data_IF_153506201114
#
_entry.id   IF_153506201114
#
_cell.length_a   1.000
_cell.length_b   1.000
_cell.length_c   1.000
_cell.angle_alpha   90.00
_cell.angle_beta   90.00
_cell.angle_gamma   90.00
#
_symmetry.space_group_name_H-M   'P 1'
#
loop_
_entity.id
_entity.type
_entity.pdbx_description
1 polymer ?
#
# COMPACT_ATOMS: atom_id res chain seq x y z
N UNK A 1 18.47 32.24 11.29
CA UNK A 1 17.61 33.31 11.25
C UNK A 1 16.84 33.19 9.75
N UNK A 2 16.34 32.14 9.27
CA UNK A 2 16.02 32.34 7.83
C UNK A 2 14.48 31.97 7.35
N UNK A 3 14.12 31.30 8.72
CA UNK A 3 12.92 30.09 8.40
C UNK A 3 11.57 30.89 8.55
N UNK A 4 11.62 32.52 9.26
CA UNK A 4 10.81 33.38 9.88
C UNK A 4 9.93 34.40 8.56
N UNK A 5 10.78 34.47 7.22
CA UNK A 5 10.31 35.22 6.15
C UNK A 5 9.02 34.63 5.30
N UNK A 6 9.19 33.49 5.48
CA UNK A 6 8.71 32.72 4.35
C UNK A 6 6.52 32.63 5.44
N UNK A 7 6.82 32.79 6.17
CA UNK A 7 5.59 32.65 6.71
C UNK A 7 4.87 33.85 7.05
N UNK A 8 5.33 35.03 6.75
CA UNK A 8 5.15 36.54 6.45
C UNK A 8 4.32 36.85 5.36
N UNK A 9 4.86 36.43 4.03
CA UNK A 9 4.31 36.02 3.14
C UNK A 9 3.04 35.54 2.70
N UNK A 10 2.63 34.47 2.90
CA UNK A 10 1.28 33.73 2.71
C UNK A 10 0.18 34.20 3.60
N UNK A 11 0.54 35.41 4.53
CA UNK A 11 -0.37 35.61 5.29
C UNK A 11 -1.24 36.90 4.73
N UNK A 12 -0.83 37.37 3.64
CA UNK A 12 -1.32 38.59 2.87
C UNK A 12 -2.22 37.70 1.28
N UNK A 13 -2.17 36.39 0.89
CA UNK A 13 -2.71 36.38 -0.34
C UNK A 13 -3.57 35.15 -0.05
N UNK A 14 -3.87 34.05 0.88
CA UNK A 14 -5.00 33.68 1.43
C UNK A 14 -5.57 33.68 1.91
N UNK A 15 -7.27 33.37 1.92
CA UNK A 15 -7.58 33.91 3.44
C UNK A 15 -7.68 32.61 4.17
N UNK A 16 -7.75 32.88 5.75
CA UNK A 16 -7.60 31.42 6.62
C UNK A 16 -8.47 30.61 6.76
N UNK A 17 -9.36 31.13 6.04
CA UNK A 17 -10.94 29.84 5.45
C UNK A 17 -10.20 28.98 4.68
N UNK A 18 -9.45 29.54 3.44
CA UNK A 18 -9.69 28.81 2.32
C UNK A 18 -8.15 27.65 2.49
N UNK A 19 -7.07 28.15 3.91
CA UNK A 19 -6.51 27.08 4.63
C UNK A 19 -6.97 25.92 5.28
N UNK A 20 -7.95 27.11 6.28
CA UNK A 20 -8.75 25.57 7.03
C UNK A 20 -9.59 24.19 5.98
N UNK A 21 -10.16 24.90 4.70
CA UNK A 21 -11.20 24.03 3.92
C UNK A 21 -9.84 23.08 2.94
N UNK A 22 -8.79 23.33 2.92
CA UNK A 22 -7.91 22.84 1.96
C UNK A 22 -7.57 21.90 3.04
N UNK A 23 -6.70 22.36 4.56
CA UNK A 23 -6.22 20.80 5.45
C UNK A 23 -7.97 20.51 5.59
N UNK A 24 -8.96 20.44 5.65
CA UNK A 24 -9.78 19.55 6.09
C UNK A 24 -10.13 18.57 4.64
N UNK A 25 -10.24 18.81 3.48
CA UNK A 25 -9.78 18.13 2.22
C UNK A 25 -8.89 17.33 2.40
N UNK A 26 -7.64 17.55 2.95
CA UNK A 26 -6.41 16.64 2.51
C UNK A 26 -6.64 15.80 3.84
N UNK A 27 -7.00 15.99 4.92
CA UNK A 27 -7.45 15.52 6.36
C UNK A 27 -8.35 13.88 5.62
N UNK A 28 -9.39 14.70 5.36
CA UNK A 28 -10.74 13.63 4.80
C UNK A 28 -9.74 12.97 3.81
N UNK A 29 -9.22 13.17 2.72
CA UNK A 29 -8.58 12.35 1.46
C UNK A 29 -7.56 11.27 2.70
N UNK A 30 -7.05 11.88 3.45
CA UNK A 30 -5.99 11.39 3.77
C UNK A 30 -6.70 9.69 4.93
N UNK A 31 -7.91 10.15 5.29
CA UNK A 31 -8.74 8.99 6.14
C UNK A 31 -9.24 8.33 5.38
N UNK A 32 -10.12 9.02 4.22
CA UNK A 32 -10.26 8.15 3.36
C UNK A 32 -9.73 6.79 2.47
N UNK A 33 -8.19 7.43 2.04
CA UNK A 33 -7.03 6.80 2.16
C UNK A 33 -7.31 5.30 3.16
N UNK A 34 -6.46 5.77 4.45
CA UNK A 34 -6.30 5.35 5.68
C UNK A 34 -7.70 4.38 5.48
N UNK A 35 -8.51 4.34 5.65
CA UNK A 35 -10.12 3.18 5.60
C UNK A 35 -10.20 2.45 4.70
N UNK A 36 -9.48 2.88 3.30
CA UNK A 36 -9.68 2.04 2.11
C UNK A 36 -8.58 1.43 1.97
N UNK A 37 -7.70 1.59 2.98
CA UNK A 37 -6.32 0.56 2.77
C UNK A 37 -6.21 -0.86 3.41
N UNK A 38 -5.79 -1.65 1.80
CA UNK A 38 -6.11 -3.10 1.66
C UNK A 38 -5.60 -3.70 2.99
N UNK A 39 -6.23 -4.38 4.02
CA UNK A 39 -5.68 -4.99 5.16
C UNK A 39 -6.04 -6.31 5.09
N UNK A 40 -5.25 -7.22 5.43
CA UNK A 40 -5.55 -8.71 5.60
C UNK A 40 -4.05 -9.12 5.19
N UNK A 41 -4.02 -10.81 5.14
CA UNK A 41 -2.83 -11.41 5.12
C UNK A 41 -3.01 -12.41 3.78
N UNK A 42 -1.79 -12.30 3.08
CA UNK A 42 -1.58 -13.12 1.68
C UNK A 42 -0.75 -14.12 2.40
N UNK A 43 -1.33 -15.63 2.31
CA UNK A 43 -0.52 -17.07 2.23
C UNK A 43 -0.35 -17.67 0.78
N UNK A 44 1.50 -18.05 0.96
CA UNK A 44 2.17 -18.69 -0.32
C UNK A 44 1.15 -20.31 0.09
N UNK A 45 0.62 -20.47 -0.56
CA UNK A 45 0.92 -22.29 -0.34
C UNK A 45 1.64 -23.17 -1.60
N UNK A 46 2.69 -23.50 -1.19
CA UNK A 46 3.56 -24.70 -1.92
C UNK A 46 2.71 -25.66 -2.58
N UNK A 47 2.37 -25.50 -4.16
CA UNK A 47 1.58 -27.00 -4.76
C UNK A 47 3.02 -27.60 -5.10
N UNK A 48 3.06 -28.39 -5.20
CA UNK A 48 4.08 -29.90 -5.55
C UNK A 48 3.34 -29.59 -7.32
N UNK A 49 4.59 -29.09 -8.35
CA UNK A 49 4.45 -29.55 -9.68
C UNK A 49 3.73 -28.82 -10.61
N UNK A 50 3.55 -27.30 -9.86
CA UNK A 50 2.59 -26.48 -10.21
C UNK A 50 3.19 -24.71 -9.84
N UNK A 51 2.32 -23.74 -10.31
CA UNK A 51 1.98 -22.32 -9.43
C UNK A 51 1.98 -22.69 -8.17
N UNK A 52 2.43 -22.22 -7.72
CA UNK A 52 2.06 -21.60 -5.79
C UNK A 52 0.89 -21.22 -6.10
N UNK A 53 -0.15 -21.77 -5.52
CA UNK A 53 -1.44 -21.56 -5.23
C UNK A 53 -1.35 -19.95 -3.80
N UNK A 54 -1.92 -19.15 -4.15
CA UNK A 54 -2.37 -17.77 -3.47
C UNK A 54 -3.37 -17.75 -2.59
N UNK A 55 -3.52 -17.70 -1.00
CA UNK A 55 -4.88 -17.58 -0.37
C UNK A 55 -5.09 -16.00 0.32
N UNK A 56 -5.87 -15.26 0.10
CA UNK A 56 -6.03 -14.12 1.09
C UNK A 56 -7.06 -14.19 2.10
N UNK A 57 -6.66 -13.54 2.89
CA UNK A 57 -7.66 -13.14 3.90
C UNK A 57 -7.64 -11.91 4.51
N UNK A 58 -9.01 -11.08 4.30
CA UNK A 58 -8.98 -9.87 4.59
C UNK A 58 -9.21 -9.29 6.27
N UNK A 59 -9.28 -10.30 7.17
CA UNK A 59 -9.30 -10.01 8.64
C UNK A 59 -8.88 -11.17 9.13
N UNK A 60 -8.14 -11.03 10.54
CA UNK A 60 -7.71 -12.45 11.23
C UNK A 60 -9.36 -12.91 11.72
N UNK A 61 -9.78 -13.98 11.36
CA UNK A 61 -10.78 -14.81 11.67
C UNK A 61 -11.54 -15.11 10.49
N UNK A 62 -10.81 -14.51 8.93
CA UNK A 62 -12.34 -14.66 7.63
C UNK A 62 -11.59 -16.12 7.59
N UNK A 63 -12.41 -16.84 6.43
CA UNK A 63 -11.81 -17.77 5.77
C UNK A 63 -11.12 -17.66 4.37
N UNK A 64 -10.09 -18.39 4.44
CA UNK A 64 -9.18 -18.32 3.35
C UNK A 64 -9.57 -18.24 2.29
N UNK A 65 -9.88 -17.32 1.38
CA UNK A 65 -9.80 -17.97 -0.29
C UNK A 65 -9.00 -17.41 -1.02
N UNK A 66 -8.95 -18.42 -1.85
CA UNK A 66 -8.07 -18.73 -3.54
C UNK A 66 -8.50 -17.19 -3.91
N UNK A 67 -7.03 -16.70 -4.79
CA UNK A 67 -7.07 -15.64 -4.97
C UNK A 67 -5.89 -15.82 -6.41
N UNK A 68 -6.09 -15.26 -7.57
CA UNK A 68 -4.87 -14.58 -8.55
C UNK A 68 -4.18 -13.63 -7.93
N UNK A 69 -2.88 -14.00 -7.82
CA UNK A 69 -1.91 -12.91 -7.78
C UNK A 69 -0.79 -13.02 -9.22
N UNK A 70 -0.96 -11.40 -9.47
CA UNK A 70 0.33 -11.02 -10.40
C UNK A 70 1.04 -9.84 -10.03
N UNK A 71 2.17 -9.91 -10.36
CA UNK A 71 3.28 -8.65 -10.48
C UNK A 71 3.49 -8.00 -11.18
N UNK A 72 2.86 -6.97 -11.14
CA UNK A 72 2.70 -5.64 -12.28
C UNK A 72 3.95 -4.86 -12.08
N UNK A 73 4.84 -4.76 -11.38
CA UNK A 73 5.91 -4.03 -10.96
C UNK A 73 6.44 -4.42 -9.64
N UNK A 74 8.09 -4.99 -9.60
CA UNK A 74 8.87 -5.23 -9.03
C UNK A 74 9.79 -4.11 -8.64
N UNK A 75 9.89 -3.09 -7.90
CA UNK A 75 10.91 -2.30 -7.87
C UNK A 75 11.97 -2.44 -6.49
N UNK A 76 12.99 -1.89 -6.28
CA UNK A 76 13.71 -2.05 -5.12
C UNK A 76 13.06 -1.87 -3.85
N UNK A 77 12.34 -0.47 -4.15
CA UNK A 77 11.55 -0.14 -2.76
C UNK A 77 9.90 -0.35 -2.57
N UNK A 78 9.65 -0.57 -3.72
CA UNK A 78 7.70 -1.01 -3.80
C UNK A 78 7.73 -1.99 -4.67
N UNK A 79 6.66 -2.61 -4.60
CA UNK A 79 6.42 -4.02 -5.27
C UNK A 79 4.85 -3.75 -5.29
N UNK A 80 4.30 -3.58 -6.78
CA UNK A 80 3.01 -4.14 -7.41
C UNK A 80 2.69 -4.93 -7.60
N UNK A 81 1.59 -5.41 -6.78
CA UNK A 81 0.72 -6.56 -6.58
C UNK A 81 -0.70 -6.51 -7.35
N UNK A 82 -1.05 -7.50 -8.09
CA UNK A 82 -2.23 -7.28 -8.00
C UNK A 82 -3.05 -9.05 -8.25
N UNK A 83 -3.87 -8.42 -7.50
CA UNK A 83 -4.87 -9.49 -6.31
C UNK A 83 -6.32 -9.25 -7.01
N UNK A 84 -6.79 -10.68 -7.66
CA UNK A 84 -7.72 -10.56 -8.42
C UNK A 84 -8.43 -9.30 -9.14
N UNK A 85 -7.76 -8.96 -9.42
CA UNK A 85 -7.81 -7.70 -10.74
C UNK A 85 -7.37 -6.37 -10.11
N UNK A 86 -7.20 -5.95 -8.83
CA UNK A 86 -7.25 -5.11 -7.24
C UNK A 86 -5.76 -5.06 -6.99
N UNK A 87 -4.97 -3.42 -7.66
CA UNK A 87 -3.65 -3.11 -7.24
C UNK A 87 -3.27 -2.93 -5.96
N UNK A 88 -2.52 -4.02 -5.48
CA UNK A 88 -2.28 -3.45 -4.20
C UNK A 88 -0.48 -2.56 -4.19
N UNK A 89 -0.09 -2.25 -3.35
CA UNK A 89 1.36 -1.23 -3.04
C UNK A 89 2.21 -1.98 -1.75
N UNK A 90 2.69 -2.63 -1.82
CA UNK A 90 3.66 -3.15 -1.11
C UNK A 90 5.04 -2.22 -0.68
N UNK A 91 4.89 -1.82 0.37
CA UNK A 91 6.19 -0.68 1.05
C UNK A 91 6.91 -1.72 1.85
N UNK A 92 8.33 -1.52 1.79
CA UNK A 92 9.83 -2.06 2.18
C UNK A 92 9.23 -2.74 3.82
N UNK A 93 8.52 -1.81 4.18
CA UNK A 93 8.33 -1.63 5.54
C UNK A 93 7.03 -1.85 6.34
N UNK A 94 6.51 -2.73 4.99
CA UNK A 94 4.89 -3.30 5.14
C UNK A 94 5.10 -5.14 5.82
N UNK A 95 6.33 -5.47 6.19
CA UNK A 95 6.36 -6.87 6.32
C UNK A 95 8.02 -7.27 7.20
N UNK A 96 8.52 -7.29 7.49
CA UNK A 96 10.19 -7.74 7.77
C UNK A 96 11.12 -8.04 6.41
N UNK A 97 12.14 -8.26 6.62
CA UNK A 97 13.22 -8.14 5.54
C UNK A 97 12.92 -9.66 5.03
N UNK A 98 13.21 -10.37 5.54
CA UNK A 98 13.33 -11.72 5.09
C UNK A 98 11.77 -12.86 4.56
N UNK A 99 10.81 -12.12 5.06
CA UNK A 99 9.25 -12.29 4.88
C UNK A 99 9.64 -11.88 3.25
N UNK A 100 9.75 -10.32 3.31
CA UNK A 100 9.93 -9.56 2.05
C UNK A 100 11.33 -10.39 0.66
N UNK A 101 11.92 -11.04 0.85
CA UNK A 101 12.93 -11.33 0.04
C UNK A 101 12.39 -12.61 -0.29
N UNK A 102 11.59 -13.51 0.72
CA UNK A 102 10.82 -14.93 0.34
C UNK A 102 9.82 -14.76 -0.30
N UNK A 103 8.85 -13.46 -0.15
CA UNK A 103 8.01 -12.61 -1.37
C UNK A 103 8.54 -12.56 -2.49
N UNK A 104 9.65 -11.60 -2.74
CA UNK A 104 10.40 -11.29 -4.18
C UNK A 104 10.99 -12.78 -4.64
N UNK A 105 11.46 -13.21 -3.87
CA UNK A 105 12.14 -14.87 -5.16
C UNK A 105 9.83 -15.67 -5.32
N UNK A 106 9.72 -15.46 -4.64
CA UNK A 106 8.52 -16.05 -5.41
C UNK A 106 7.68 -15.16 -5.86
N UNK A 107 7.47 -13.74 -6.50
CA UNK A 107 7.33 -12.98 -7.32
C UNK A 107 7.74 -13.25 -8.67
N UNK A 108 9.22 -13.33 -8.40
CA UNK A 108 9.56 -13.12 -9.46
C UNK A 108 9.41 -14.64 -10.23
N UNK A 109 8.80 -15.73 -9.74
CA UNK A 109 8.78 -17.25 -10.38
C UNK A 109 7.09 -17.01 -11.03
N UNK A 110 6.25 -15.74 -10.81
CA UNK A 110 5.30 -15.57 -11.14
C UNK A 110 5.38 -14.63 -12.74
N UNK A 111 4.32 -15.12 -13.72
CA UNK A 111 4.97 -14.78 -15.26
C UNK A 111 4.13 -13.17 -15.40
#
# INVERSE_FOLDING_TARGET
MAASGVLGLLWGYAPWWMSLAGAGVLAGVVLDAARRRPRGELRLMPRPRSAPDWAWRERAGDDWREVSLSCDYLGPWLVGLRLDGRRLWLWPDSSDADSLRVLRRALNTLP
#
